data_IF_477831411863
#
_entry.id   IF_477831411863
#
_cell.length_a   1.000
_cell.length_b   1.000
_cell.length_c   1.000
_cell.angle_alpha   90.00
_cell.angle_beta   90.00
_cell.angle_gamma   90.00
#
_symmetry.space_group_name_H-M   'P 1'
#
loop_
_entity.id
_entity.type
_entity.pdbx_description
1 polymer ?
#
# COMPACT_ATOMS: atom_id res chain seq x y z
N UNK A 1 -9.94 -13.08 -0.23
CA UNK A 1 -9.93 -11.44 -0.33
C UNK A 1 -10.17 -11.04 0.80
N UNK A 2 -9.14 -11.65 2.31
CA UNK A 2 -9.03 -11.07 4.12
C UNK A 2 -8.51 -9.28 3.47
N UNK A 3 -10.02 -9.21 4.24
CA UNK A 3 -10.07 -6.98 4.47
C UNK A 3 -9.43 -6.52 4.87
N UNK A 4 -8.33 -6.15 4.32
CA UNK A 4 -6.82 -5.15 4.39
C UNK A 4 -7.06 -3.81 5.00
N UNK A 5 -8.08 -3.76 5.73
CA UNK A 5 -8.38 -2.56 6.53
C UNK A 5 -7.96 -2.99 7.68
N UNK A 6 -6.93 -1.81 8.71
CA UNK A 6 -6.65 -2.51 10.04
C UNK A 6 -7.68 -2.43 10.88
N UNK A 7 -7.68 -3.32 11.67
CA UNK A 7 -8.91 -4.43 12.93
C UNK A 7 -9.60 -2.87 13.32
N UNK A 8 -10.41 -2.80 12.95
CA UNK A 8 -11.87 -1.64 13.14
C UNK A 8 -12.18 -2.14 14.28
N UNK A 9 -12.81 -1.34 15.34
CA UNK A 9 -14.10 -1.56 16.15
C UNK A 9 -15.78 -2.26 15.26
N UNK A 10 -15.27 -1.87 13.96
CA UNK A 10 -16.57 -2.15 12.66
C UNK A 10 -15.89 -2.83 11.99
N UNK A 11 -16.87 -3.71 11.26
CA UNK A 11 -16.19 -4.57 10.03
C UNK A 11 -16.07 -3.37 9.04
N UNK A 12 -14.88 -4.09 8.43
CA UNK A 12 -14.29 -3.29 7.33
C UNK A 12 -15.62 -2.48 5.73
N UNK A 13 -16.70 -3.85 5.73
CA UNK A 13 -17.74 -3.54 5.54
C UNK A 13 -18.35 -2.48 5.46
N UNK A 14 -19.00 -2.63 6.53
CA UNK A 14 -19.83 -1.51 8.04
C UNK A 14 -19.44 -0.06 7.46
N UNK A 15 -18.08 0.37 7.99
CA UNK A 15 -17.58 1.20 7.50
C UNK A 15 -17.23 1.51 6.53
N UNK A 16 -17.31 0.86 5.32
CA UNK A 16 -17.63 1.45 3.79
C UNK A 16 -19.16 1.51 3.40
N UNK A 17 -20.03 1.01 4.02
CA UNK A 17 -21.18 1.00 3.32
C UNK A 17 -21.69 2.62 4.43
N UNK A 18 -21.13 2.68 5.60
CA UNK A 18 -22.16 3.68 6.28
C UNK A 18 -21.26 4.97 5.72
N UNK A 19 -20.05 4.94 5.13
CA UNK A 19 -19.02 6.25 4.88
C UNK A 19 -19.64 6.85 3.52
N UNK A 20 -20.34 5.73 2.53
CA UNK A 20 -21.07 6.36 1.63
C UNK A 20 -21.98 7.81 1.87
N UNK A 21 -22.50 7.97 2.79
CA UNK A 21 -23.84 9.01 3.60
C UNK A 21 -21.98 10.41 3.92
N UNK A 22 -21.02 10.07 4.40
CA UNK A 22 -19.73 10.60 4.65
C UNK A 22 -18.93 11.54 3.34
N UNK A 23 -19.21 10.95 2.04
CA UNK A 23 -18.60 11.21 0.87
C UNK A 23 -18.21 12.91 0.69
N UNK A 24 -19.59 13.77 1.22
CA UNK A 24 -18.90 15.00 1.36
C UNK A 24 -18.00 15.70 2.13
N UNK A 25 -18.20 14.95 3.18
CA UNK A 25 -17.55 15.34 4.11
C UNK A 25 -15.60 14.90 3.76
N UNK A 26 -15.80 13.92 3.47
CA UNK A 26 -14.51 13.30 2.71
C UNK A 26 -13.36 14.02 2.06
N UNK A 27 -14.56 14.63 1.28
CA UNK A 27 -13.86 15.80 0.06
C UNK A 27 -13.21 16.73 0.80
N UNK A 28 -13.36 17.38 2.03
CA UNK A 28 -12.47 18.38 2.82
C UNK A 28 -11.02 17.56 3.19
N UNK A 29 -10.71 16.54 2.84
CA UNK A 29 -9.59 15.82 3.34
C UNK A 29 -8.87 15.44 2.39
N UNK A 30 -9.34 15.64 0.58
CA UNK A 30 -9.01 15.26 -0.70
C UNK A 30 -7.47 15.60 0.02
N UNK A 31 -6.68 16.85 0.57
CA UNK A 31 -5.39 17.14 0.23
C UNK A 31 -4.58 16.21 1.67
N UNK A 32 -4.83 15.59 3.00
CA UNK A 32 -4.41 15.78 4.04
C UNK A 32 -3.39 14.41 3.85
N UNK A 33 -3.42 13.59 2.81
CA UNK A 33 -2.43 12.43 1.84
C UNK A 33 -2.25 12.31 1.05
N UNK A 34 -1.18 13.33 0.06
CA UNK A 34 -1.21 13.05 -1.30
C UNK A 34 -1.14 12.24 -1.60
N UNK A 35 -0.26 11.12 -1.22
CA UNK A 35 -0.10 10.11 -1.77
C UNK A 35 -0.93 8.50 -1.71
N UNK A 36 -2.07 9.22 -1.15
CA UNK A 36 -3.03 8.17 -0.11
C UNK A 36 -3.80 7.12 -1.83
N UNK A 37 -3.73 8.12 -2.66
CA UNK A 37 -4.52 7.15 -3.69
C UNK A 37 -3.45 5.77 -4.46
N UNK A 38 -2.12 6.86 -4.49
CA UNK A 38 -0.97 5.57 -4.56
C UNK A 38 -0.85 4.39 -3.86
N UNK A 39 -0.45 4.51 -2.43
CA UNK A 39 -0.42 4.17 -1.37
C UNK A 39 -1.75 2.66 -1.36
N UNK A 40 -3.16 3.03 -2.00
CA UNK A 40 -4.25 2.27 -1.52
C UNK A 40 -4.14 1.30 -2.78
N UNK A 41 -3.41 1.88 -4.30
CA UNK A 41 -3.09 0.78 -5.05
C UNK A 41 -1.71 0.03 -4.92
N UNK A 42 -1.25 0.66 -4.41
CA UNK A 42 0.31 -0.02 -3.58
C UNK A 42 0.26 -1.19 -2.85
N UNK A 43 -0.60 -1.13 -2.01
CA UNK A 43 -1.26 -1.80 -1.03
C UNK A 43 -2.06 -2.94 -1.78
N UNK A 44 -2.34 -3.35 -2.98
CA UNK A 44 -3.34 -3.94 -3.51
C UNK A 44 -4.78 -3.68 -2.43
N UNK A 45 -5.07 -3.09 -2.14
CA UNK A 45 -6.11 -2.45 -1.58
C UNK A 45 -7.25 -1.81 -2.61
N UNK A 46 -8.17 -2.56 -3.36
CA UNK A 46 -9.51 -2.15 -4.01
C UNK A 46 -10.40 -1.56 -3.31
N UNK A 47 -10.05 -0.44 -2.71
CA UNK A 47 -10.90 1.22 -2.18
C UNK A 47 -10.85 2.17 -2.80
N UNK A 48 -11.76 2.73 -3.34
CA UNK A 48 -11.40 4.07 -3.86
C UNK A 48 -11.37 4.94 -2.71
N UNK A 49 -10.42 6.09 -3.21
CA UNK A 49 -9.80 6.97 -2.67
C UNK A 49 -11.11 7.68 -1.57
N UNK A 50 -12.08 8.08 -2.26
CA UNK A 50 -13.16 8.83 -1.18
C UNK A 50 -13.91 7.80 -0.31
N UNK A 51 -13.86 6.91 -0.75
CA UNK A 51 -14.87 5.78 0.35
C UNK A 51 -13.62 5.17 1.37
N UNK A 52 -12.40 5.41 1.29
CA UNK A 52 -11.68 4.92 1.93
C UNK A 52 -11.69 5.99 3.53
N UNK A 53 -11.56 7.47 3.04
CA UNK A 53 -11.16 8.13 3.50
C UNK A 53 -12.85 8.54 4.93
N UNK A 54 -13.76 8.20 3.90
CA UNK A 54 -15.34 8.48 4.44
C UNK A 54 -15.37 7.40 5.69
N UNK A 55 -14.66 5.78 5.16
CA UNK A 55 -14.56 4.98 6.04
C UNK A 55 -13.66 5.60 7.23
N UNK A 56 -12.87 5.95 7.01
CA UNK A 56 -12.19 6.49 8.01
C UNK A 56 -12.67 7.74 9.15
N UNK A 57 -13.32 8.49 8.65
CA UNK A 57 -14.59 9.23 9.45
C UNK A 57 -15.69 8.65 10.13
N UNK A 58 -16.19 7.73 9.87
CA UNK A 58 -16.86 6.66 10.22
C UNK A 58 -16.40 6.17 11.38
N UNK A 59 -15.21 5.83 11.38
CA UNK A 59 -14.68 5.29 12.26
C UNK A 59 -14.32 5.67 13.63
N UNK A 60 -14.06 6.91 13.30
CA UNK A 60 -13.62 8.36 13.82
C UNK A 60 -14.87 8.54 14.93
N UNK A 61 -15.95 8.87 13.67
CA UNK A 61 -16.71 8.80 14.82
C UNK A 61 -17.73 7.89 16.21
N UNK A 62 -17.96 6.87 15.21
CA UNK A 62 -17.38 5.63 16.09
C UNK A 62 -17.06 5.27 17.53
N UNK A 63 -15.34 5.44 17.08
CA UNK A 63 -14.76 5.89 18.59
C UNK A 63 -15.07 7.04 19.48
N UNK A 64 -15.19 8.15 19.02
CA UNK A 64 -15.75 9.08 19.71
C UNK A 64 -17.40 9.06 20.63
N UNK A 65 -17.92 8.54 19.84
CA UNK A 65 -19.15 8.11 20.86
C UNK A 65 -18.84 7.03 21.65
N UNK A 66 -18.17 6.29 21.32
CA UNK A 66 -17.88 4.91 22.55
C UNK A 66 -17.29 5.53 23.51
N UNK A 67 -16.01 6.63 23.24
CA UNK A 67 -15.45 7.56 24.41
C UNK A 67 -16.01 8.31 24.84
N UNK A 68 -17.10 9.09 24.48
CA UNK A 68 -17.94 9.54 25.01
C UNK A 68 -19.07 9.01 25.83
N UNK A 69 -19.58 8.16 25.65
CA UNK A 69 -20.32 7.12 26.74
C UNK A 69 -20.03 6.66 27.49
N UNK A 70 -18.32 5.90 27.62
CA UNK A 70 -17.39 5.50 28.77
C UNK A 70 -17.20 6.76 29.86
N UNK A 71 -16.99 8.17 29.18
CA UNK A 71 -16.77 9.07 29.69
C UNK A 71 -18.00 9.52 30.83
N UNK A 72 -19.24 9.74 29.82
CA UNK A 72 -20.30 9.70 30.50
C UNK A 72 -20.88 9.17 31.71
N UNK A 73 -20.35 7.71 31.98
CA UNK A 73 -20.37 6.75 32.54
C UNK A 73 -19.70 7.00 34.14
N UNK A 74 -18.39 7.22 33.37
CA UNK A 74 -17.37 7.77 34.57
C UNK A 74 -17.61 9.22 35.51
N UNK A 75 -18.11 9.80 34.60
CA UNK A 75 -18.92 11.15 35.74
C UNK A 75 -19.55 11.12 36.10
N UNK A 76 -20.91 10.15 35.75
CA UNK A 76 -21.86 9.37 36.69
C UNK A 76 -21.14 8.74 38.07
N UNK A 77 -20.28 8.32 38.30
CA UNK A 77 -19.94 7.16 38.89
C UNK A 77 -19.15 8.31 39.76
N UNK A 78 -18.11 9.15 39.43
CA UNK A 78 -17.29 10.36 40.07
C UNK A 78 -18.82 10.96 41.00
N UNK A 79 -20.03 11.94 39.93
CA UNK A 79 -21.35 12.53 40.91
C UNK A 79 -21.19 11.22 42.02
N UNK A 80 -21.64 10.16 42.15
CA UNK A 80 -22.44 9.50 42.75
C UNK A 80 -21.57 9.53 44.37
N UNK A 81 -19.98 8.90 44.53
CA UNK A 81 -18.94 9.12 44.83
C UNK A 81 -18.46 10.24 45.42
N UNK A 82 -19.04 11.71 44.87
CA UNK A 82 -18.25 12.66 45.33
C UNK A 82 -16.72 13.19 44.92
N UNK A 83 -16.13 12.09 43.68
CA UNK A 83 -14.90 12.65 43.76
C UNK A 83 -14.86 12.88 42.95
N UNK A 84 -15.31 13.91 42.13
CA UNK A 84 -15.10 14.89 41.07
C UNK A 84 -14.24 16.17 41.59
N UNK A 85 -12.97 15.97 40.88
CA UNK A 85 -11.82 17.07 40.84
C UNK A 85 -11.89 17.60 39.91
N UNK A 86 -11.07 18.60 39.94
CA UNK A 86 -11.40 19.80 38.38
C UNK A 86 -10.42 19.19 37.53
N UNK A 87 -9.68 18.32 37.72
CA UNK A 87 -8.70 17.82 36.47
C UNK A 87 -9.31 16.81 35.89
N UNK A 88 -10.29 15.76 36.00
CA UNK A 88 -10.97 15.00 35.83
C UNK A 88 -11.67 15.60 34.58
N UNK A 89 -12.57 16.97 34.85
CA UNK A 89 -13.32 17.34 34.19
C UNK A 89 -12.46 17.99 32.29
N UNK A 90 -11.13 18.88 33.16
CA UNK A 90 -10.20 18.41 31.66
C UNK A 90 -9.75 18.03 31.20
N UNK A 91 -9.53 16.85 31.78
CA UNK A 91 -9.25 15.71 30.80
C UNK A 91 -9.49 15.13 29.74
N UNK A 92 -10.76 14.76 30.59
CA UNK A 92 -11.98 14.07 29.78
C UNK A 92 -12.19 14.37 27.94
N UNK A 93 -12.28 15.90 28.00
CA UNK A 93 -13.08 16.15 26.49
C UNK A 93 -11.71 15.88 25.44
N UNK A 94 -10.49 16.34 26.10
CA UNK A 94 -9.18 16.33 25.44
C UNK A 94 -8.44 14.87 25.01
N UNK A 95 -9.43 13.71 26.17
CA UNK A 95 -9.25 12.43 25.51
C UNK A 95 -10.06 11.88 24.25
N UNK A 96 -11.47 12.41 24.34
CA UNK A 96 -12.86 12.06 23.68
C UNK A 96 -11.90 12.61 22.03
N UNK A 97 -11.73 13.47 22.07
CA UNK A 97 -11.20 14.29 20.30
C UNK A 97 -9.74 13.95 19.98
N UNK A 98 -8.87 14.00 21.01
CA UNK A 98 -7.28 13.48 20.31
C UNK A 98 -7.17 12.53 20.30
N UNK A 99 -7.75 10.94 21.20
CA UNK A 99 -7.49 10.13 20.61
C UNK A 99 -7.96 9.63 19.58
N UNK A 100 -9.21 10.32 18.99
CA UNK A 100 -9.81 9.44 17.84
C UNK A 100 -9.18 10.12 16.45
N UNK A 101 -8.82 11.22 17.02
CA UNK A 101 -8.11 12.24 15.98
C UNK A 101 -6.49 11.65 15.63
N UNK A 102 -6.12 11.10 16.22
CA UNK A 102 -4.95 10.33 16.53
C UNK A 102 -4.93 9.24 15.41
N UNK A 103 -5.81 8.33 16.01
CA UNK A 103 -6.53 6.81 15.53
C UNK A 103 -6.96 7.50 14.03
N UNK A 104 -7.58 7.94 13.72
CA UNK A 104 -8.08 8.60 11.99
C UNK A 104 -6.20 9.09 10.92
N UNK A 105 -5.44 9.29 12.13
CA UNK A 105 -4.22 9.78 11.06
C UNK A 105 -3.64 8.41 10.89
N UNK A 106 -4.08 7.97 11.88
CA UNK A 106 -3.23 6.78 11.68
C UNK A 106 -3.87 5.62 10.64
N UNK A 107 -5.25 5.39 10.24
CA UNK A 107 -5.86 4.91 9.54
C UNK A 107 -5.61 5.57 7.64
N UNK A 108 -5.18 6.45 8.11
CA UNK A 108 -5.42 7.33 6.46
C UNK A 108 -3.82 6.91 6.20
N UNK A 109 -2.62 6.89 7.19
CA UNK A 109 -1.30 6.02 6.67
C UNK A 109 -1.32 4.73 6.51
N UNK A 110 -2.22 4.11 6.81
CA UNK A 110 -2.08 2.39 7.18
C UNK A 110 -1.83 1.53 5.29
N UNK A 111 -2.11 2.15 4.88
CA UNK A 111 -1.93 1.71 3.47
C UNK A 111 -0.64 1.88 2.65
N UNK A 112 -0.32 3.19 3.36
CA UNK A 112 1.37 3.17 3.16
C UNK A 112 2.44 2.52 3.94
N UNK A 113 1.64 2.05 5.35
CA UNK A 113 2.98 0.93 5.84
C UNK A 113 2.56 -0.64 5.39
N UNK A 114 1.26 -0.59 4.86
CA UNK A 114 1.31 -2.20 3.82
C UNK A 114 2.29 -1.68 3.03
N UNK A 115 1.91 -0.64 1.64
CA UNK A 115 3.17 -0.77 0.84
C UNK A 115 4.20 -1.05 0.84
N UNK A 116 4.81 -0.22 1.92
CA UNK A 116 6.36 -0.57 2.67
C UNK A 116 6.72 -2.14 2.62
N UNK A 117 5.58 -2.80 3.56
CA UNK A 117 5.94 -4.34 4.06
C UNK A 117 6.16 -5.01 2.20
N UNK A 118 5.07 -4.59 1.36
CA UNK A 118 4.90 -5.16 0.22
C UNK A 118 6.64 -4.90 -0.30
N UNK A 119 6.61 -3.80 -0.16
CA UNK A 119 8.18 -3.40 -0.68
C UNK A 119 9.21 -4.22 -0.09
N UNK A 120 9.36 -4.49 0.87
CA UNK A 120 10.25 -5.20 1.40
C UNK A 120 10.50 -6.51 0.87
N UNK A 121 8.92 -7.48 0.98
CA UNK A 121 8.96 -8.64 0.37
C UNK A 121 9.20 -8.95 -1.33
N UNK A 122 9.09 -7.66 -2.14
CA UNK A 122 9.31 -7.63 -3.64
C UNK A 122 11.12 -7.19 -3.57
N UNK A 123 11.76 -6.43 -2.79
CA UNK A 123 13.42 -6.54 -3.31
C UNK A 123 14.12 -7.51 -2.89
N UNK A 124 13.25 -8.45 -1.63
CA UNK A 124 14.25 -9.78 -1.51
C UNK A 124 14.43 -10.96 -2.70
N UNK A 125 13.04 -10.62 -3.87
CA UNK A 125 13.30 -11.50 -4.57
C UNK A 125 13.55 -10.73 -6.09
N UNK A 126 13.66 -9.14 -6.13
CA UNK A 126 13.47 -8.53 -7.62
C UNK A 126 14.81 -9.01 -8.16
N UNK A 127 16.13 -8.79 -7.63
CA UNK A 127 17.02 -9.41 -8.28
C UNK A 127 16.83 -10.65 -9.06
N UNK A 128 16.54 -11.41 -8.73
CA UNK A 128 16.52 -12.74 -9.32
C UNK A 128 15.36 -12.94 -9.78
N UNK A 129 14.08 -11.98 -10.24
CA UNK A 129 13.08 -12.30 -11.09
C UNK A 129 13.74 -11.45 -12.52
N UNK A 130 14.84 -10.46 -11.89
CA UNK A 130 15.19 -9.49 -13.16
C UNK A 130 16.36 -10.25 -13.85
N UNK A 131 16.70 -10.92 -13.08
CA UNK A 131 18.07 -11.80 -13.71
C UNK A 131 17.62 -12.72 -14.63
N UNK A 132 16.51 -13.36 -14.19
CA UNK A 132 15.45 -14.30 -15.07
C UNK A 132 15.52 -13.83 -16.75
N UNK A 133 14.55 -12.40 -16.69
CA UNK A 133 14.09 -12.26 -17.57
C UNK A 133 15.24 -11.35 -18.35
N UNK A 134 16.60 -11.30 -17.67
CA UNK A 134 17.86 -10.70 -18.54
C UNK A 134 18.31 -12.19 -19.30
N UNK A 135 18.70 -13.51 -18.73
CA UNK A 135 18.92 -14.40 -19.50
C UNK A 135 18.28 -15.32 -20.79
N UNK A 136 16.61 -15.02 -20.31
CA UNK A 136 15.97 -14.97 -21.48
C UNK A 136 16.34 -14.51 -22.75
N UNK A 137 15.76 -12.83 -22.23
CA UNK A 137 15.60 -12.02 -23.91
C UNK A 137 17.21 -12.17 -24.24
N UNK A 138 18.06 -12.29 -23.30
CA UNK A 138 19.88 -12.15 -24.32
C UNK A 138 20.08 -13.86 -25.11
N UNK A 139 18.98 -14.58 -24.40
CA UNK A 139 19.13 -15.71 -25.50
C UNK A 139 18.20 -15.81 -26.32
N UNK A 140 17.23 -14.39 -26.94
CA UNK A 140 16.80 -14.02 -28.00
C UNK A 140 15.41 -14.72 -27.62
N UNK A 141 14.70 -15.50 -26.55
CA UNK A 141 13.40 -15.18 -26.22
C UNK A 141 12.73 -14.09 -26.20
N UNK A 142 11.54 -14.36 -26.60
CA UNK A 142 10.70 -12.61 -26.84
C UNK A 142 10.44 -12.53 -25.50
N UNK A 143 10.27 -10.80 -25.36
CA UNK A 143 10.43 -10.59 -23.95
C UNK A 143 8.90 -10.70 -23.45
N UNK A 144 7.78 -11.00 -24.34
CA UNK A 144 6.43 -11.75 -23.67
C UNK A 144 6.58 -13.29 -23.00
N UNK A 145 7.42 -14.11 -23.27
CA UNK A 145 7.73 -15.26 -22.86
C UNK A 145 8.00 -15.15 -21.73
N UNK A 146 9.21 -14.29 -21.90
CA UNK A 146 9.74 -14.25 -20.36
C UNK A 146 9.27 -13.32 -19.09
N UNK A 147 8.51 -12.42 -19.37
CA UNK A 147 7.44 -11.99 -18.75
C UNK A 147 6.43 -12.85 -18.15
N UNK A 148 5.97 -13.68 -19.01
CA UNK A 148 4.84 -15.12 -18.66
C UNK A 148 5.66 -15.56 -17.67
N UNK A 149 7.20 -16.14 -18.08
CA UNK A 149 7.67 -16.82 -17.15
C UNK A 149 8.20 -16.75 -15.79
N UNK A 150 8.49 -15.46 -15.35
CA UNK A 150 8.49 -14.63 -13.98
C UNK A 150 7.17 -14.72 -13.64
N UNK A 151 5.62 -14.37 -14.33
CA UNK A 151 4.48 -14.71 -13.53
C UNK A 151 4.25 -15.98 -13.40
N UNK A 152 4.51 -17.13 -13.91
CA UNK A 152 4.76 -18.17 -13.41
C UNK A 152 5.30 -18.85 -12.48
N UNK A 153 7.06 -18.17 -12.46
CA UNK A 153 7.90 -18.28 -11.04
C UNK A 153 7.54 -18.10 -9.86
N UNK A 154 8.43 -18.31 -8.93
CA UNK A 154 8.05 -18.11 -7.53
C UNK A 154 8.56 -17.22 -6.69
N UNK A 155 8.31 -16.00 -7.51
CA UNK A 155 8.92 -14.61 -6.81
C UNK A 155 8.20 -14.06 -5.97
N UNK A 156 7.04 -14.63 -4.98
CA UNK A 156 6.21 -14.35 -4.24
C UNK A 156 5.27 -13.41 -5.06
N UNK A 157 5.35 -11.99 -4.52
CA UNK A 157 4.63 -10.93 -4.78
C UNK A 157 4.55 -10.12 -6.47
N UNK A 158 6.35 -10.57 -6.95
CA UNK A 158 6.37 -10.44 -8.26
C UNK A 158 6.25 -11.04 -9.11
N UNK A 159 5.58 -12.33 -8.78
CA UNK A 159 5.13 -13.24 -9.24
C UNK A 159 3.23 -12.89 -9.70
N UNK A 160 3.14 -12.52 -8.71
CA UNK A 160 1.32 -12.16 -8.66
C UNK A 160 1.04 -11.17 -9.62
N UNK A 161 2.10 -10.02 -9.53
CA UNK A 161 1.95 -8.63 -10.31
C UNK A 161 2.04 -8.82 -11.16
N UNK A 162 2.88 -10.04 -12.13
CA UNK A 162 3.32 -10.09 -13.08
C UNK A 162 2.47 -10.75 -13.90
N UNK A 163 1.71 -11.84 -13.26
CA UNK A 163 0.37 -12.20 -13.99
C UNK A 163 -0.74 -11.16 -13.91
N UNK A 164 -0.87 -10.57 -13.17
CA UNK A 164 -1.98 -9.55 -13.77
C UNK A 164 -1.81 -8.67 -15.13
N UNK A 165 -0.41 -8.56 -15.26
CA UNK A 165 0.20 -8.04 -16.01
C UNK A 165 -0.09 -8.84 -17.41
N UNK A 166 0.45 -9.93 -17.46
CA UNK A 166 -0.21 -11.21 -18.28
C UNK A 166 -1.24 -11.39 -18.61
N UNK A 167 -2.49 -11.58 -17.85
CA UNK A 167 -3.77 -11.78 -17.68
C UNK A 167 -4.38 -10.05 -18.55
N UNK A 168 -3.76 -8.94 -18.47
CA UNK A 168 -3.65 -7.81 -19.40
C UNK A 168 -3.70 -8.03 -20.58
N UNK A 169 -2.80 -8.48 -21.09
CA UNK A 169 -2.26 -8.59 -22.19
C UNK A 169 -3.08 -9.32 -22.57
N UNK A 170 -3.27 -10.54 -22.69
CA UNK A 170 -3.89 -11.42 -23.14
C UNK A 170 -5.80 -11.36 -23.33
N UNK A 171 -6.18 -10.23 -22.38
CA UNK A 171 -7.23 -10.06 -22.39
C UNK A 171 -7.68 -8.82 -23.65
N UNK A 172 -6.18 -8.80 -24.07
CA UNK A 172 -6.32 -7.48 -25.71
C UNK A 172 -5.47 -6.03 -25.12
N UNK A 173 -5.09 -5.77 -23.78
CA UNK A 173 -4.34 -4.17 -23.60
C UNK A 173 -3.14 -4.61 -24.13
N UNK A 174 -2.88 -3.08 -24.80
CA UNK A 174 -1.23 -3.11 -25.13
C UNK A 174 -0.48 -3.56 -24.41
N UNK A 175 0.71 -4.52 -24.63
CA UNK A 175 1.64 -4.53 -23.72
C UNK A 175 2.63 -3.45 -22.71
N UNK A 176 2.49 -2.81 -23.62
CA UNK A 176 3.38 -1.23 -22.87
C UNK A 176 2.11 -0.57 -22.42
N UNK A 177 1.03 -1.12 -22.12
CA UNK A 177 0.14 -0.42 -21.36
C UNK A 177 0.22 -1.28 -19.67
N UNK A 178 -0.47 -2.67 -20.36
CA UNK A 178 -0.35 -3.71 -19.28
C UNK A 178 1.03 -3.19 -18.24
N UNK A 179 2.42 -2.97 -19.09
CA UNK A 179 3.67 -3.11 -18.06
C UNK A 179 3.35 -1.44 -17.35
N UNK A 180 2.88 -0.64 -18.05
CA UNK A 180 2.41 0.93 -17.37
C UNK A 180 2.25 0.74 -16.03
N UNK A 181 0.60 -0.30 -16.12
CA UNK A 181 -0.05 -0.71 -15.12
C UNK A 181 0.59 -1.29 -14.17
N UNK A 182 1.25 -2.07 -14.06
CA UNK A 182 1.99 -2.63 -13.32
C UNK A 182 3.04 -2.06 -12.93
N UNK A 183 4.18 -1.04 -13.53
CA UNK A 183 4.87 -0.32 -12.90
C UNK A 183 4.54 0.87 -11.50
N UNK A 184 2.59 0.70 -12.01
CA UNK A 184 2.22 1.82 -11.05
C UNK A 184 1.74 0.57 -9.89
N UNK A 185 1.12 -0.28 -9.57
CA UNK A 185 0.90 -1.06 -9.07
C UNK A 185 1.94 -1.61 -7.84
N UNK A 186 3.31 -1.73 -8.46
CA UNK A 186 4.26 -2.17 -7.77
C UNK A 186 4.97 -1.01 -6.74
N UNK A 187 5.04 -1.22 -5.31
CA UNK A 187 5.91 -0.10 -4.64
C UNK A 187 7.24 -0.06 -4.69
N UNK A 188 7.84 -1.14 -4.99
CA UNK A 188 9.33 -1.35 -5.22
C UNK A 188 10.22 -0.21 -6.21
N UNK A 189 10.62 0.77 -5.88
CA UNK A 189 11.56 1.59 -6.83
C UNK A 189 12.42 0.75 -7.99
N UNK A 190 13.08 -0.12 -6.72
CA UNK A 190 13.78 -0.80 -8.08
C UNK A 190 13.11 -1.81 -8.99
N UNK A 191 11.65 -2.56 -8.97
CA UNK A 191 11.28 -3.41 -9.99
C UNK A 191 10.43 -2.35 -10.25
N UNK A 192 9.69 -1.12 -10.39
CA UNK A 192 9.49 -0.35 -11.19
C UNK A 192 10.85 -0.08 -12.06
N UNK A 193 11.88 0.89 -11.86
CA UNK A 193 12.75 0.77 -12.82
C UNK A 193 13.04 0.17 -13.67
N UNK A 194 13.21 -1.38 -13.43
CA UNK A 194 13.72 -2.47 -14.04
C UNK A 194 12.39 -2.60 -15.31
N UNK A 195 10.82 -2.35 -15.12
CA UNK A 195 10.10 -2.66 -15.87
C UNK A 195 10.11 -0.56 -16.74
N UNK A 196 10.15 -0.16 -16.26
CA UNK A 196 10.65 1.53 -17.02
C UNK A 196 11.56 1.00 -18.05
N UNK A 197 12.79 0.64 -18.01
CA UNK A 197 13.52 -0.15 -19.03
C UNK A 197 13.23 -0.61 -20.12
N UNK A 198 12.37 -1.60 -19.63
CA UNK A 198 12.04 -2.89 -20.22
C UNK A 198 10.98 -2.38 -21.22
N UNK A 199 9.96 -1.22 -20.34
CA UNK A 199 8.97 -0.61 -21.48
C UNK A 199 9.26 0.38 -22.33
N UNK A 200 11.12 1.24 -22.66
CA UNK A 200 11.66 1.99 -23.02
C UNK A 200 12.60 1.06 -24.32
N UNK A 201 12.85 -0.21 -24.00
CA UNK A 201 13.33 -1.47 -24.43
C UNK A 201 12.87 -1.43 -25.69
N UNK A 202 11.50 -2.09 -25.51
CA UNK A 202 9.79 -2.16 -26.13
C UNK A 202 9.53 -1.10 -27.02
N UNK A 203 9.64 -0.29 -26.50
CA UNK A 203 9.72 1.47 -27.59
C UNK A 203 10.59 1.77 -28.33
N UNK A 204 11.77 1.79 -28.09
CA UNK A 204 12.43 2.17 -28.81
C UNK A 204 13.55 0.98 -29.83
N UNK A 205 12.81 -0.24 -29.71
CA UNK A 205 13.60 -1.52 -30.34
C UNK A 205 14.91 -1.43 -29.81
N UNK A 206 15.43 -0.98 -29.30
CA UNK A 206 16.68 -1.24 -28.71
C UNK A 206 17.06 -2.72 -27.94
N UNK A 207 18.31 -2.77 -27.80
CA UNK A 207 18.94 -4.35 -26.65
C UNK A 207 18.31 -3.60 -25.48
N UNK A 208 17.54 -5.07 -25.12
CA UNK A 208 17.09 -5.01 -23.78
C UNK A 208 17.72 -5.78 -22.84
N UNK A 209 18.43 -6.75 -23.44
CA UNK A 209 19.33 -7.34 -22.94
C UNK A 209 20.76 -6.51 -22.03
N UNK A 210 21.30 -5.75 -22.91
CA UNK A 210 22.32 -5.13 -22.32
C UNK A 210 21.99 -4.18 -21.24
N UNK A 211 20.62 -3.22 -21.53
CA UNK A 211 20.30 -2.33 -20.47
C UNK A 211 20.34 -2.93 -19.35
N UNK A 212 19.19 -3.93 -19.05
CA UNK A 212 18.64 -4.52 -18.02
C UNK A 212 20.04 -5.09 -17.09
N UNK A 213 21.25 -5.86 -17.89
CA UNK A 213 22.19 -5.77 -17.42
C UNK A 213 23.42 -4.64 -16.08
N UNK A 214 23.06 -3.50 -16.43
CA UNK A 214 23.28 -1.83 -15.92
C UNK A 214 22.43 -2.08 -14.56
N UNK A 215 20.79 -2.19 -14.46
CA UNK A 215 20.13 -2.57 -13.54
C UNK A 215 20.36 -3.38 -12.50
N UNK A 216 20.45 -4.69 -12.77
CA UNK A 216 20.63 -5.98 -12.19
C UNK A 216 22.02 -5.38 -11.67
N UNK A 217 23.32 -4.98 -11.87
CA UNK A 217 24.58 -4.25 -11.05
C UNK A 217 24.14 -3.62 -9.87
N UNK A 218 23.24 -2.58 -10.30
CA UNK A 218 22.93 -1.62 -9.27
C UNK A 218 22.43 -2.03 -8.38
N UNK A 219 21.38 -3.19 -8.95
CA UNK A 219 20.87 -4.20 -7.85
C UNK A 219 21.57 -4.57 -6.68
N UNK A 220 22.97 -5.25 -7.64
CA UNK A 220 23.43 -6.27 -6.65
C UNK A 220 24.43 -5.28 -5.48
N UNK A 221 24.50 -4.42 -6.38
CA UNK A 221 25.41 -3.36 -5.13
C UNK A 221 24.79 -2.86 -4.40
N UNK A 222 23.49 -2.40 -4.71
CA UNK A 222 22.47 -2.00 -3.80
C UNK A 222 22.35 -2.87 -2.35
N UNK A 223 21.95 -4.03 -2.95
CA UNK A 223 21.91 -5.48 -1.95
C UNK A 223 23.57 -5.87 -0.94
N UNK A 224 24.43 -5.60 -1.80
CA UNK A 224 25.28 -5.75 -0.98
C UNK A 224 25.67 -4.66 -0.08
N UNK A 225 25.53 -3.45 -0.65
CA UNK A 225 25.41 -1.89 0.58
C UNK A 225 24.19 -2.40 1.73
N UNK A 226 23.42 -2.70 1.44
CA UNK A 226 22.38 -2.82 2.41
C UNK A 226 22.47 -4.10 3.78
N UNK A 227 23.17 -5.17 3.12
CA UNK A 227 24.15 -6.20 3.94
C UNK A 227 25.54 -5.51 4.92
N UNK A 228 25.96 -4.80 4.44
CA UNK A 228 27.24 -3.82 5.07
C UNK A 228 26.95 -3.28 5.81
N UNK A 229 25.36 -2.73 5.94
CA UNK A 229 24.96 -2.15 7.54
C UNK A 229 24.32 -2.29 8.28
N UNK A 230 24.31 -3.57 7.96
CA UNK A 230 23.45 -4.95 9.10
C UNK A 230 24.23 -4.98 10.28
N UNK A 231 24.11 -4.48 11.48
CA UNK A 231 24.80 -4.80 12.84
C UNK A 231 25.40 -6.02 13.05
N UNK A 232 25.96 -6.80 12.56
CA UNK A 232 26.30 -8.26 13.06
C UNK A 232 26.17 -7.94 15.27
N UNK A 233 24.81 -9.01 15.31
CA UNK A 233 24.96 -9.21 16.29
C UNK A 233 24.54 -10.43 16.78
#
# INVERSE_FOLDING_TARGET
MATKIPAVIISPEKALFFGKKFKKLAFNFKGIVPTLKQDLIQASMSIDYLDYIAAGIVVALVLVGLMAGVSGLIILIAIKKNLLTIKIEAILPVLIFVVPAVYFFYFLNFPKLQAVKRTKLIEEQVVFAIREIMIKVGSGVPIFNALLDVANGNYGIISDEFKLAVEEIESGVPQNDALDHLARRVPSQSLRRAIDIILYAIKSGSDIAGTLELIHDMLIKKQQSDMNFMPVN
#
